data_IF_494931494849
#
_entry.id   IF_494931494849
#
_cell.length_a   1.000
_cell.length_b   1.000
_cell.length_c   1.000
_cell.angle_alpha   90.00
_cell.angle_beta   90.00
_cell.angle_gamma   90.00
#
_symmetry.space_group_name_H-M   'P 1'
#
loop_
_entity.id
_entity.type
_entity.pdbx_description
1 polymer ?
#
# COMPACT_ATOMS: atom_id res chain seq x y z
N UNK A 1 0.68 17.15 -0.86
CA UNK A 1 -0.41 17.06 -0.22
C UNK A 1 -0.03 14.77 0.00
N UNK A 2 -0.02 14.59 -1.43
CA UNK A 2 0.13 12.54 -0.80
C UNK A 2 1.45 12.45 -0.38
N UNK A 3 2.16 12.91 -0.37
CA UNK A 3 3.96 12.54 0.33
C UNK A 3 3.49 12.75 1.74
N UNK A 4 3.31 14.13 2.44
CA UNK A 4 2.70 14.73 3.94
C UNK A 4 1.57 13.76 3.82
N UNK A 5 0.98 13.69 3.31
CA UNK A 5 -0.12 12.21 3.74
C UNK A 5 0.25 10.68 4.64
N UNK A 6 1.41 10.39 3.84
CA UNK A 6 2.15 9.28 3.98
C UNK A 6 2.88 9.69 5.18
N UNK A 7 3.58 10.64 5.15
CA UNK A 7 4.42 10.95 6.38
C UNK A 7 3.73 10.56 8.15
N UNK A 8 2.72 11.66 7.38
CA UNK A 8 1.51 11.79 8.48
C UNK A 8 1.42 10.65 9.19
N UNK A 9 1.08 9.63 8.27
CA UNK A 9 0.52 7.99 8.86
C UNK A 9 1.63 7.55 9.37
N UNK A 10 2.98 7.43 9.04
CA UNK A 10 3.39 6.91 9.59
C UNK A 10 4.42 7.23 10.66
N UNK A 11 4.34 8.55 10.86
CA UNK A 11 4.15 8.86 11.86
C UNK A 11 3.25 8.63 13.11
N UNK A 12 2.34 8.57 12.39
CA UNK A 12 1.10 7.97 13.37
C UNK A 12 0.84 6.76 14.23
N UNK A 13 1.34 5.72 13.10
CA UNK A 13 1.52 4.70 13.70
C UNK A 13 3.07 4.56 14.15
N UNK A 14 3.61 4.79 14.65
CA UNK A 14 4.80 4.86 15.65
C UNK A 14 4.48 5.53 16.35
N UNK A 15 3.34 6.12 16.46
CA UNK A 15 3.21 7.05 18.23
C UNK A 15 2.59 6.00 18.96
N UNK A 16 3.38 5.67 19.85
CA UNK A 16 3.21 4.16 21.16
C UNK A 16 1.86 4.89 21.95
N UNK A 17 1.51 5.71 21.97
CA UNK A 17 0.41 6.67 22.36
C UNK A 17 -0.83 5.78 21.87
N UNK A 18 -0.70 5.77 20.35
CA UNK A 18 -2.00 5.22 19.55
C UNK A 18 -1.60 4.09 19.22
N UNK A 19 -0.97 3.29 19.07
CA UNK A 19 -0.20 1.82 18.40
C UNK A 19 1.26 1.27 18.98
N UNK A 20 0.82 0.99 20.54
CA UNK A 20 1.74 0.64 21.75
C UNK A 20 2.33 -0.69 20.51
N UNK A 21 1.12 -1.67 20.76
CA UNK A 21 1.97 -2.86 20.18
C UNK A 21 2.44 -3.12 18.80
N UNK A 22 2.29 -1.66 17.91
CA UNK A 22 3.12 -1.46 16.59
C UNK A 22 4.49 -0.99 16.95
N UNK A 23 4.42 0.05 18.00
CA UNK A 23 5.95 0.59 18.48
C UNK A 23 7.04 -0.33 19.08
N UNK A 24 6.39 -0.90 18.88
CA UNK A 24 7.27 -1.90 19.95
C UNK A 24 7.91 -3.39 18.82
N UNK A 25 7.58 -3.22 18.18
CA UNK A 25 7.67 -4.00 17.05
C UNK A 25 9.11 -3.63 16.57
N UNK A 26 9.68 -2.12 16.43
CA UNK A 26 10.80 -2.03 16.14
C UNK A 26 10.69 -2.07 14.46
N UNK A 27 9.46 -1.56 13.89
CA UNK A 27 9.34 -1.78 12.32
C UNK A 27 9.96 -0.92 11.42
N UNK A 28 10.79 -1.20 10.37
CA UNK A 28 10.81 0.12 9.37
C UNK A 28 9.86 0.54 8.62
N UNK A 29 9.88 1.64 8.69
CA UNK A 29 8.69 1.91 7.54
C UNK A 29 9.25 3.01 6.24
N UNK A 30 8.61 2.61 5.25
CA UNK A 30 9.50 2.96 4.19
C UNK A 30 7.82 3.77 3.52
N UNK A 31 7.68 4.88 2.64
CA UNK A 31 7.26 5.20 2.06
C UNK A 31 7.38 5.88 0.77
N UNK A 32 6.68 5.34 -0.68
CA UNK A 32 6.79 6.12 -1.82
C UNK A 32 5.32 6.77 -2.45
N UNK A 33 5.73 7.73 -3.40
CA UNK A 33 4.11 8.47 -4.27
C UNK A 33 4.92 8.08 -5.55
N UNK A 34 4.15 7.35 -6.34
CA UNK A 34 4.10 7.09 -7.78
C UNK A 34 3.39 7.50 -8.53
N UNK A 35 3.82 8.22 -9.50
CA UNK A 35 2.52 8.72 -11.13
C UNK A 35 2.58 7.64 -11.88
N UNK A 36 1.75 7.07 -12.18
CA UNK A 36 1.36 6.07 -13.68
C UNK A 36 -0.12 6.10 -14.43
N UNK A 37 0.05 6.14 -15.31
CA UNK A 37 -1.09 5.96 -16.27
C UNK A 37 -2.35 4.98 -16.15
N UNK A 38 -1.83 3.99 -15.25
CA UNK A 38 -2.43 2.50 -14.47
C UNK A 38 -1.85 2.34 -13.18
N UNK A 39 -2.54 2.65 -11.99
CA UNK A 39 -2.40 2.59 -10.61
C UNK A 39 -2.00 1.22 -10.62
N UNK A 40 -2.64 0.05 -11.10
CA UNK A 40 -2.35 -1.27 -10.74
C UNK A 40 -1.35 -2.04 -11.20
N UNK A 41 -0.69 -1.10 -12.43
CA UNK A 41 0.68 -1.51 -13.23
C UNK A 41 1.42 -1.01 -12.38
N UNK A 42 1.17 0.54 -11.91
CA UNK A 42 2.37 1.16 -10.84
C UNK A 42 2.72 0.62 -9.19
N UNK A 43 1.24 -0.11 -9.17
CA UNK A 43 1.56 -0.89 -7.43
C UNK A 43 2.16 -1.98 -7.75
N UNK A 44 2.03 -3.06 -9.12
CA UNK A 44 2.70 -4.06 -9.75
C UNK A 44 4.51 -4.22 -9.32
N UNK A 45 4.81 -2.66 -10.58
CA UNK A 45 5.81 -2.83 -11.04
C UNK A 45 7.03 -2.27 -9.63
N UNK A 46 6.12 -1.61 -8.71
CA UNK A 46 7.06 -0.85 -7.48
C UNK A 46 6.77 -2.26 -6.05
N UNK A 47 5.75 -3.47 -6.12
CA UNK A 47 6.13 -4.44 -4.98
C UNK A 47 7.23 -5.48 -6.09
N UNK A 48 6.94 -5.65 -6.80
CA UNK A 48 8.53 -6.75 -7.58
C UNK A 48 9.26 -6.15 -7.80
N UNK A 49 9.35 -4.70 -7.91
CA UNK A 49 11.08 -4.21 -8.82
C UNK A 49 11.86 -3.43 -7.25
N UNK A 50 10.68 -3.02 -6.30
CA UNK A 50 11.00 -1.45 -5.32
C UNK A 50 10.83 -0.20 -6.41
N UNK A 51 11.37 0.87 -5.42
CA UNK A 51 10.70 1.90 -5.97
C UNK A 51 12.37 2.78 -6.33
N UNK A 52 12.78 3.12 -7.37
CA UNK A 52 13.62 3.78 -8.52
C UNK A 52 13.50 5.14 -8.36
N UNK A 53 12.13 6.04 -8.56
CA UNK A 53 12.19 6.85 -8.35
C UNK A 53 12.78 8.56 -7.92
N UNK A 54 13.06 9.19 -9.05
CA UNK A 54 13.41 10.78 -7.96
C UNK A 54 12.21 11.11 -6.49
N UNK A 55 13.32 11.39 -5.41
CA UNK A 55 11.86 11.64 -4.36
C UNK A 55 11.27 10.88 -3.63
N UNK A 56 11.33 9.48 -4.04
CA UNK A 56 10.85 8.08 -3.07
C UNK A 56 12.23 7.93 -2.35
N UNK A 57 11.75 7.23 -1.16
CA UNK A 57 12.59 6.40 -0.50
C UNK A 57 13.09 4.83 -1.26
N UNK A 58 14.26 5.14 -1.87
CA UNK A 58 14.57 3.64 -2.44
C UNK A 58 14.42 2.17 -1.35
N UNK A 59 13.54 1.89 -2.16
CA UNK A 59 13.59 -0.13 -1.28
C UNK A 59 13.75 -1.19 -2.44
N UNK A 60 13.60 -2.21 -1.94
CA UNK A 60 13.38 -3.37 -3.08
C UNK A 60 12.41 -3.96 -3.25
N UNK A 61 12.06 -4.94 -3.75
CA UNK A 61 10.98 -5.33 -4.43
C UNK A 61 10.62 -6.19 -2.64
N UNK A 62 8.87 -6.02 -2.63
CA UNK A 62 8.57 -6.82 -1.62
C UNK A 62 8.20 -8.47 -1.55
N UNK A 63 7.69 -8.73 -0.55
CA UNK A 63 7.60 -10.28 -0.78
C UNK A 63 6.12 -10.58 -0.24
N UNK A 64 5.50 -9.79 -0.57
CA UNK A 64 3.45 -9.64 -0.49
C UNK A 64 2.93 -8.38 -0.71
N UNK A 65 1.59 -8.51 -0.82
CA UNK A 65 1.09 -7.14 -1.07
C UNK A 65 -0.21 -7.25 -0.35
N UNK A 66 -0.29 -6.57 0.60
CA UNK A 66 -1.19 -6.30 1.47
C UNK A 66 -2.32 -4.67 1.30
N UNK A 67 -3.37 -5.15 0.92
CA UNK A 67 -5.14 -3.69 0.56
C UNK A 67 -6.04 -4.24 1.33
N UNK A 68 -6.55 -2.67 1.36
CA UNK A 68 -8.09 -2.53 1.55
C UNK A 68 -8.88 -2.32 0.18
N UNK A 69 -9.95 -2.75 0.46
CA UNK A 69 -11.27 -2.22 -0.27
C UNK A 69 -12.18 -1.29 0.01
N UNK A 70 -11.97 -0.03 -0.73
CA UNK A 70 -13.12 0.65 -0.17
C UNK A 70 -14.45 0.13 -0.15
N UNK A 71 -15.36 0.74 0.99
CA UNK A 71 -16.38 -0.52 1.29
C UNK A 71 -17.45 0.46 1.34
N UNK A 72 -17.62 1.47 0.44
CA UNK A 72 -19.09 2.05 -0.32
C UNK A 72 -19.91 1.86 -1.38
N UNK A 73 -19.13 0.91 -1.70
CA UNK A 73 -20.64 0.04 -2.99
C UNK A 73 -20.40 -1.28 -3.08
N UNK A 74 -21.57 -2.29 -2.86
CA UNK A 74 -21.13 -2.99 -2.91
C UNK A 74 -20.94 -4.11 -3.96
N UNK A 75 -21.62 -5.66 -3.87
CA UNK A 75 -21.01 -6.69 -4.85
C UNK A 75 -21.15 -6.12 -6.29
N UNK A 76 -21.80 -5.09 -6.89
CA UNK A 76 -21.97 -4.36 -8.09
C UNK A 76 -21.01 -3.81 -8.83
N UNK A 77 -19.88 -3.53 -8.31
CA UNK A 77 -18.74 -2.60 -9.08
C UNK A 77 -17.70 -3.01 -8.99
N UNK A 78 -17.26 -4.89 -8.76
CA UNK A 78 -15.79 -5.53 -9.04
C UNK A 78 -15.04 -5.53 -10.16
N UNK A 79 -16.29 -5.33 -11.46
CA UNK A 79 -15.11 -5.55 -12.48
C UNK A 79 -14.84 -4.26 -12.68
N UNK A 80 -13.46 -4.40 -12.63
CA UNK A 80 -11.93 -3.48 -12.75
C UNK A 80 -11.44 -2.95 -11.85
N UNK A 81 -12.02 -3.31 -10.92
CA UNK A 81 -11.19 -2.57 -9.71
C UNK A 81 -9.63 -2.71 -9.83
N UNK A 82 -9.00 -1.60 -8.79
CA UNK A 82 -7.48 -1.89 -8.62
C UNK A 82 -7.08 -3.36 -8.11
N UNK A 83 -8.10 -3.22 -7.22
CA UNK A 83 -7.58 -4.81 -6.01
C UNK A 83 -7.76 -5.85 -6.99
N UNK A 84 -8.68 -5.97 -8.20
CA UNK A 84 -8.86 -7.22 -8.99
C UNK A 84 -7.97 -7.34 -10.11
N UNK A 85 -7.62 -6.37 -10.45
CA UNK A 85 -6.40 -6.41 -11.66
C UNK A 85 -5.16 -6.73 -10.64
N UNK A 86 -4.73 -5.96 -9.62
CA UNK A 86 -3.31 -6.37 -9.00
C UNK A 86 -3.58 -7.95 -8.95
N UNK A 87 -5.07 -8.45 -8.06
CA UNK A 87 -4.68 -10.33 -7.68
C UNK A 87 -4.95 -10.83 -8.99
N UNK A 88 -5.09 -10.75 -10.26
CA UNK A 88 -5.10 -11.24 -11.39
C UNK A 88 -3.72 -10.70 -11.99
N UNK A 89 -2.87 -10.14 -11.70
CA UNK A 89 -1.34 -9.70 -12.34
C UNK A 89 -0.31 -9.95 -11.70
N UNK A 90 -0.23 -9.67 -10.48
CA UNK A 90 0.61 -9.48 -9.09
C UNK A 90 1.53 -11.05 -8.94
N UNK A 91 2.45 -11.70 -8.95
CA UNK A 91 3.19 -12.64 -8.87
C UNK A 91 2.91 -12.85 -7.46
N UNK A 92 3.12 -11.62 -6.86
CA UNK A 92 3.25 -11.34 -5.15
C UNK A 92 1.97 -12.20 -4.34
N UNK A 93 2.20 -12.86 -3.59
CA UNK A 93 0.78 -12.97 -2.21
C UNK A 93 0.11 -11.66 -2.23
N UNK A 94 -1.12 -12.29 -2.34
CA UNK A 94 -1.60 -10.58 -1.79
C UNK A 94 -3.29 -11.05 -0.70
N UNK A 95 -2.91 -10.22 0.24
CA UNK A 95 -3.57 -10.04 1.55
C UNK A 95 -4.50 -8.89 1.50
N UNK A 96 -5.94 -9.42 1.18
CA UNK A 96 -7.39 -8.57 1.39
C UNK A 96 -7.47 -8.09 2.49
N UNK A 97 -7.49 -6.96 2.63
CA UNK A 97 -7.99 -6.34 4.26
C UNK A 97 -9.34 -6.18 3.83
N UNK A 98 -10.53 -6.29 5.14
CA UNK A 98 -12.00 -5.73 4.92
C UNK A 98 -11.86 -4.37 6.06
N UNK A 99 -12.00 -3.31 5.80
CA UNK A 99 -11.98 -2.47 6.65
C UNK A 99 -13.20 -2.94 7.36
N UNK A 100 -13.18 -2.74 8.91
CA UNK A 100 -14.44 -2.91 9.81
C UNK A 100 -15.16 -1.43 10.09
N UNK A 101 -16.40 -1.57 9.76
CA UNK A 101 -17.26 -0.34 10.36
C UNK A 101 -17.38 0.20 11.42
#
# INVERSE_FOLDING_TARGET
>A
MAREYLNAVIQRIRDRSEYPAIADLNLEFTSSVVVDDDVARGIIRVAENGANSEGAEVFGGCDAIAMTTHGEGGLQHWVGSVTERVLHTSRLPLLIVRPQE
#
